data_IF_686289304008
#
_entry.id   IF_686289304008
#
_cell.length_a   1.000
_cell.length_b   1.000
_cell.length_c   1.000
_cell.angle_alpha   90.00
_cell.angle_beta   90.00
_cell.angle_gamma   90.00
#
_symmetry.space_group_name_H-M   'P 1'
#
loop_
_entity.id
_entity.type
_entity.pdbx_description
1 polymer ?
#
# COMPACT_ATOMS: atom_id res chain seq x y z
N UNK A 1 -2.05 -11.60 -14.87
CA UNK A 1 -2.45 -10.33 -14.01
C UNK A 1 -2.44 -10.65 -12.67
N UNK A 2 -1.81 -10.03 -11.48
CA UNK A 2 -2.06 -9.89 -10.47
C UNK A 2 -2.24 -8.93 -9.79
N UNK A 3 -3.68 -8.85 -8.45
CA UNK A 3 -3.16 -7.91 -7.79
C UNK A 3 -2.60 -7.98 -6.31
N UNK A 4 -1.81 -7.00 -6.19
CA UNK A 4 -1.56 -6.96 -4.80
C UNK A 4 -2.32 -5.92 -3.94
N UNK A 5 -2.51 -6.92 -2.78
CA UNK A 5 -3.76 -6.48 -1.94
C UNK A 5 -2.97 -5.97 -0.59
N UNK A 6 -2.67 -4.80 0.20
CA UNK A 6 -1.91 -5.03 2.01
C UNK A 6 -3.33 -4.11 2.31
N UNK A 7 -3.35 -4.95 3.87
CA UNK A 7 -4.30 -4.06 4.32
C UNK A 7 -3.45 -3.54 5.74
N UNK A 8 -4.19 -2.28 5.88
CA UNK A 8 -3.37 -1.39 7.19
C UNK A 8 -4.40 -1.46 7.91
N UNK A 9 -4.03 -1.30 9.59
CA UNK A 9 -4.95 -1.07 10.47
C UNK A 9 -3.99 -0.21 11.30
N UNK A 10 -4.94 0.99 11.37
CA UNK A 10 -4.12 2.07 12.50
C UNK A 10 -4.46 1.78 13.94
N UNK A 11 -3.24 2.54 14.33
CA UNK A 11 -3.53 2.96 15.86
C UNK A 11 -4.60 3.70 16.23
N UNK A 12 -5.48 3.17 17.61
CA UNK A 12 -6.79 4.64 17.77
C UNK A 12 -6.21 6.17 17.25
N UNK A 13 -7.24 6.72 16.86
CA UNK A 13 -7.01 8.11 16.32
C UNK A 13 -6.34 8.74 15.17
N UNK A 14 -5.55 7.34 14.51
CA UNK A 14 -4.69 8.13 13.82
C UNK A 14 -4.74 7.49 12.29
N UNK A 15 -6.25 7.25 12.33
CA UNK A 15 -6.44 6.53 10.75
C UNK A 15 -6.73 7.72 9.97
N UNK A 16 -6.58 9.16 10.32
CA UNK A 16 -7.16 10.07 9.11
C UNK A 16 -5.35 10.37 8.27
N UNK A 17 -4.80 10.18 9.53
CA UNK A 17 -3.41 10.41 9.41
C UNK A 17 -3.01 9.63 8.28
N UNK A 18 -3.02 8.52 8.56
CA UNK A 18 -2.76 7.21 7.56
C UNK A 18 -3.13 7.02 6.52
N UNK A 19 -4.62 7.29 6.43
CA UNK A 19 -5.14 7.94 4.86
C UNK A 19 -4.08 8.41 4.21
N UNK A 20 -3.95 9.72 4.59
CA UNK A 20 -3.26 10.86 3.90
C UNK A 20 -1.91 10.04 3.48
N UNK A 21 -0.82 10.03 4.59
CA UNK A 21 -0.01 8.72 4.02
C UNK A 21 0.03 8.18 2.99
N UNK A 22 -0.77 7.32 3.27
CA UNK A 22 -0.98 6.20 1.92
C UNK A 22 -1.41 6.81 0.95
N UNK A 23 -2.11 7.67 0.74
CA UNK A 23 -2.37 8.24 -0.25
C UNK A 23 -1.01 8.86 -1.24
N UNK A 24 -0.46 9.34 -0.40
CA UNK A 24 0.91 9.94 -0.74
C UNK A 24 1.68 8.74 -0.98
N UNK A 25 1.98 8.04 -0.63
CA UNK A 25 2.78 6.71 -0.63
C UNK A 25 2.96 6.16 -2.62
N UNK A 26 0.89 6.20 -2.56
CA UNK A 26 0.49 5.94 -3.94
C UNK A 26 0.43 6.73 -5.19
N UNK A 27 0.80 8.44 -4.92
CA UNK A 27 1.51 8.99 -5.80
C UNK A 27 2.69 9.11 -6.18
N UNK A 28 3.45 8.99 -5.05
CA UNK A 28 5.27 8.57 -5.11
C UNK A 28 5.42 7.44 -5.73
N UNK A 29 4.71 6.41 -5.76
CA UNK A 29 3.97 4.98 -6.33
C UNK A 29 4.49 5.56 -7.84
N UNK A 30 3.55 6.41 -8.43
CA UNK A 30 2.50 6.93 -9.83
C UNK A 30 4.15 7.50 -10.49
N UNK A 31 4.12 8.48 -9.10
CA UNK A 31 5.52 9.53 -10.26
C UNK A 31 7.21 8.71 -9.84
N UNK A 32 6.93 7.25 -10.00
CA UNK A 32 8.37 6.69 -9.87
C UNK A 32 8.24 5.95 -11.14
N UNK A 33 6.89 5.89 -11.65
CA UNK A 33 6.81 5.20 -12.81
C UNK A 33 5.98 3.65 -12.77
N UNK A 34 5.63 3.61 -11.06
CA UNK A 34 4.78 2.49 -10.98
C UNK A 34 3.23 2.15 -11.26
N UNK A 35 2.34 1.23 -11.23
CA UNK A 35 1.14 1.29 -11.45
C UNK A 35 0.61 2.21 -10.05
N UNK A 36 -0.34 3.11 -10.22
CA UNK A 36 -0.92 3.60 -8.74
C UNK A 36 -1.55 2.96 -8.15
N UNK A 37 -1.27 2.49 -6.93
CA UNK A 37 -2.58 1.79 -6.19
C UNK A 37 -3.43 2.37 -6.01
N UNK A 38 -4.66 1.66 -5.70
CA UNK A 38 -5.85 2.15 -5.64
C UNK A 38 -6.25 1.72 -4.02
N UNK A 39 -6.62 3.11 -3.08
CA UNK A 39 -7.02 3.00 -1.59
C UNK A 39 -8.44 3.30 -1.01
N UNK A 40 -8.31 1.87 -0.75
CA UNK A 40 -9.77 1.55 -0.15
C UNK A 40 -9.96 2.38 1.59
N UNK A 41 -11.29 2.69 1.86
CA UNK A 41 -11.52 3.10 3.26
C UNK A 41 -12.76 1.57 3.79
N UNK A 42 -12.00 1.15 4.77
CA UNK A 42 -13.35 0.02 5.25
C UNK A 42 -14.60 0.81 5.67
N UNK A 43 -15.87 0.61 5.31
CA UNK A 43 -17.19 1.04 5.38
C UNK A 43 -17.88 0.12 6.78
N UNK A 44 -17.43 -1.64 6.42
CA UNK A 44 -17.84 -2.07 7.35
C UNK A 44 -16.55 -3.24 7.68
N UNK A 45 -16.27 -4.10 9.06
CA UNK A 45 -14.64 -4.46 9.37
C UNK A 45 -14.37 -4.00 10.37
N UNK A 46 -13.13 -3.81 10.55
CA UNK A 46 -12.13 -3.16 11.27
C UNK A 46 -12.27 -1.59 11.67
N UNK A 47 -12.48 -1.20 12.52
CA UNK A 47 -12.57 0.46 12.27
C UNK A 47 -11.73 1.17 11.92
N UNK A 48 -11.69 1.83 10.87
CA UNK A 48 -10.17 2.68 10.24
C UNK A 48 -9.55 2.38 9.12
N UNK A 49 -9.56 0.60 8.85
CA UNK A 49 -9.07 -0.25 8.08
C UNK A 49 -8.85 0.27 6.92
N UNK A 50 -7.48 0.29 6.35
CA UNK A 50 -7.23 1.03 4.80
C UNK A 50 -6.98 -0.38 4.10
N UNK A 51 -7.04 -0.28 2.57
CA UNK A 51 -6.79 -1.08 2.06
C UNK A 51 -5.95 -0.66 0.77
N UNK A 52 -4.89 -1.04 0.65
CA UNK A 52 -4.40 -0.45 -0.84
C UNK A 52 -4.47 -1.75 -1.79
N UNK A 53 -4.62 -1.66 -3.48
CA UNK A 53 -4.32 -2.77 -4.26
C UNK A 53 -4.25 -2.33 -5.80
N UNK A 54 -2.81 -3.01 -5.85
CA UNK A 54 -1.96 -2.15 -6.90
C UNK A 54 -1.79 -3.70 -8.19
N UNK A 55 -2.32 -3.10 -9.44
CA UNK A 55 -2.10 -4.35 -10.47
C UNK A 55 -0.70 -4.47 -10.91
N UNK A 56 -0.27 -5.94 -11.41
CA UNK A 56 1.08 -6.21 -11.77
C UNK A 56 1.03 -7.32 -12.96
N UNK A 57 1.61 -6.95 -14.03
CA UNK A 57 1.87 -7.99 -15.22
C UNK A 57 1.90 -9.22 -14.82
N UNK A 58 2.93 -9.62 -13.93
CA UNK A 58 3.37 -10.66 -13.62
C UNK A 58 3.77 -10.45 -11.87
N UNK A 59 4.02 -11.58 -11.00
CA UNK A 59 4.65 -12.17 -9.82
C UNK A 59 6.08 -11.52 -9.96
N UNK A 60 6.47 -12.14 -11.12
CA UNK A 60 7.89 -11.83 -11.48
C UNK A 60 8.28 -9.90 -11.49
N UNK A 61 7.51 -9.62 -11.99
CA UNK A 61 7.61 -7.72 -12.22
C UNK A 61 7.47 -7.17 -10.93
N UNK A 62 6.36 -7.81 -10.32
CA UNK A 62 6.41 -7.03 -9.05
C UNK A 62 7.90 -7.47 -8.03
N UNK A 63 7.87 -8.80 -7.70
CA UNK A 63 9.62 -9.21 -6.91
C UNK A 63 10.27 -8.36 -7.49
N UNK A 64 10.53 -8.09 -9.15
CA UNK A 64 11.94 -7.73 -9.36
C UNK A 64 11.77 -5.90 -9.02
N UNK A 65 10.66 -5.44 -8.91
CA UNK A 65 9.88 -4.04 -8.38
C UNK A 65 10.52 -3.27 -6.68
N UNK A 66 10.49 -4.76 -6.01
CA UNK A 66 10.50 -4.76 -4.65
C UNK A 66 11.53 -3.66 -4.25
N UNK A 67 12.86 -4.35 -5.19
CA UNK A 67 14.42 -3.84 -4.83
C UNK A 67 14.34 -2.48 -4.88
N UNK A 68 13.87 -1.98 -6.54
CA UNK A 68 13.73 -0.70 -7.01
C UNK A 68 12.85 0.17 -5.96
N UNK A 69 11.35 -0.15 -5.36
CA UNK A 69 10.88 0.88 -4.51
C UNK A 69 11.48 0.72 -3.41
N UNK A 70 12.63 -0.41 -2.58
CA UNK A 70 13.19 0.37 -1.49
C UNK A 70 14.55 1.06 -1.38
N UNK A 71 14.70 1.49 -2.85
CA UNK A 71 15.73 2.17 -2.86
C UNK A 71 15.41 3.61 -3.60
N UNK A 72 13.97 3.59 -3.51
CA UNK A 72 13.27 5.03 -3.75
C UNK A 72 13.11 5.81 -2.54
N UNK A 73 13.58 7.03 -2.32
CA UNK A 73 13.61 7.53 -1.08
C UNK A 73 12.71 7.92 -0.82
N UNK A 74 12.10 9.02 -1.95
CA UNK A 74 10.38 9.47 -2.15
C UNK A 74 8.97 8.52 -1.59
N UNK A 75 9.56 7.47 -1.83
CA UNK A 75 8.43 6.34 -1.66
C UNK A 75 8.83 5.35 0.14
N UNK A 76 10.31 5.28 0.29
CA UNK A 76 10.53 4.86 1.82
C UNK A 76 10.14 5.97 2.69
N UNK A 77 10.69 6.96 2.56
CA UNK A 77 10.42 8.41 3.04
C UNK A 77 8.88 7.95 3.99
N UNK A 78 8.34 8.08 3.26
CA UNK A 78 6.61 8.05 3.42
C UNK A 78 6.43 7.08 4.15
N UNK A 79 6.94 5.74 3.76
CA UNK A 79 6.60 4.38 4.82
C UNK A 79 7.17 4.60 6.14
N UNK A 80 7.93 4.57 6.35
CA UNK A 80 8.85 5.29 7.74
C UNK A 80 7.58 6.46 8.33
N UNK A 81 7.16 7.22 7.80
CA UNK A 81 5.85 7.43 8.77
C UNK A 81 4.86 7.44 8.95
N UNK A 82 4.26 6.11 7.89
CA UNK A 82 3.15 4.79 7.92
C UNK A 82 3.31 3.91 9.18
N UNK A 83 4.52 3.35 9.35
CA UNK A 83 4.72 2.31 10.23
C UNK A 83 4.91 2.80 11.71
N UNK A 84 4.87 3.89 12.29
CA UNK A 84 4.55 3.83 13.22
C UNK A 84 3.05 4.60 13.52
N UNK A 85 2.44 4.27 12.64
CA UNK A 85 1.13 4.85 12.94
C UNK A 85 0.24 3.51 12.83
N UNK A 86 0.69 1.91 12.45
CA UNK A 86 0.13 0.89 12.54
C UNK A 86 0.02 0.42 14.34
N UNK A 87 -1.41 -0.82 14.13
CA UNK A 87 -1.63 -1.51 15.09
C UNK A 87 -1.17 -2.44 14.71
N UNK A 88 -0.67 -3.03 14.23
CA UNK A 88 -0.16 -4.35 13.53
C UNK A 88 0.64 -4.28 12.66
N UNK A 89 1.43 -5.14 11.75
CA UNK A 89 2.63 -5.42 10.58
C UNK A 89 1.49 -4.96 9.65
N UNK A 90 1.54 -4.39 8.81
CA UNK A 90 0.49 -4.49 7.46
C UNK A 90 0.50 -6.34 6.96
N UNK A 91 -0.57 -6.29 6.35
CA UNK A 91 -0.72 -7.86 5.62
C UNK A 91 -0.65 -7.29 4.41
N UNK A 92 0.39 -8.66 3.55
CA UNK A 92 0.03 -8.60 2.03
C UNK A 92 -0.42 -9.63 1.41
N UNK A 93 -1.86 -9.47 0.50
CA UNK A 93 -1.73 -10.70 -0.27
C UNK A 93 -2.13 -10.34 -1.92
N UNK A 94 -1.27 -11.49 -2.03
CA UNK A 94 -1.74 -11.52 -3.54
C UNK A 94 -2.45 -12.43 -4.89
N UNK A 95 -3.04 -12.02 -5.26
CA UNK A 95 -4.23 -12.96 -6.12
C UNK A 95 -3.40 -12.88 -7.52
N UNK A 96 -4.26 -13.73 -7.88
CA UNK A 96 -4.05 -14.03 -9.63
C UNK A 96 -5.75 -13.45 -9.83
N UNK A 97 -5.28 -12.30 -11.16
CA UNK A 97 -6.86 -11.78 -11.90
C UNK A 97 -7.02 -12.70 -12.65
N UNK A 98 -7.95 -13.70 -12.35
CA UNK A 98 -8.79 -15.15 -13.53
C UNK A 98 -9.71 -14.77 -14.38
N UNK A 99 -10.13 -13.05 -14.50
CA UNK A 99 -10.68 -12.70 -15.13
C UNK A 99 -10.82 -10.86 -15.22
#
# INVERSE_FOLDING_TARGET
MIAVRRTYLPKPGKGGKLATLITEAGKAMETAGYSKPKTYKAWHGSHGMLQTEQIWESISDYEISRSSVRNTPSITSIFEKIYPLLADTHKTEIFEIVE
#
